data_IF_446862123166
#
_entry.id   IF_446862123166
#
_cell.length_a   1.000
_cell.length_b   1.000
_cell.length_c   1.000
_cell.angle_alpha   90.00
_cell.angle_beta   90.00
_cell.angle_gamma   90.00
#
_symmetry.space_group_name_H-M   'P 1'
#
loop_
_entity.id
_entity.type
_entity.pdbx_description
1 polymer ?
#
# COMPACT_ATOMS: atom_id res chain seq x y z
N UNK A 1 74.99 103.71 -42.10
CA UNK A 1 74.23 103.79 -43.84
C UNK A 1 74.98 104.54 -44.80
N UNK A 2 75.05 103.54 -46.12
CA UNK A 2 75.99 104.14 -47.15
C UNK A 2 74.93 104.14 -48.40
N UNK A 3 74.75 104.98 -48.99
CA UNK A 3 73.77 105.44 -50.62
C UNK A 3 72.92 104.25 -50.87
N UNK A 4 71.77 104.62 -50.19
CA UNK A 4 70.22 103.59 -50.82
C UNK A 4 69.71 104.30 -51.79
N UNK A 5 70.61 104.30 -53.27
CA UNK A 5 70.19 104.94 -54.46
C UNK A 5 69.58 104.19 -55.50
N UNK A 6 67.85 103.62 -56.22
CA UNK A 6 68.07 102.62 -57.27
C UNK A 6 67.87 103.75 -58.62
N UNK A 7 68.41 102.95 -59.53
CA UNK A 7 68.61 103.81 -60.68
C UNK A 7 67.23 103.77 -61.30
N UNK A 8 66.72 104.65 -62.47
CA UNK A 8 65.57 105.56 -62.44
C UNK A 8 64.55 103.86 -62.77
N UNK A 9 65.36 103.49 -64.24
CA UNK A 9 64.39 102.31 -64.91
C UNK A 9 64.14 101.60 -64.18
N UNK A 10 64.74 101.27 -62.42
CA UNK A 10 64.13 100.05 -61.77
C UNK A 10 63.20 100.85 -61.02
N UNK A 11 63.47 101.89 -60.51
CA UNK A 11 62.65 102.24 -59.64
C UNK A 11 61.08 102.26 -59.99
N UNK A 12 60.72 102.50 -61.93
CA UNK A 12 59.60 102.97 -62.07
C UNK A 12 59.12 101.58 -62.13
N UNK A 13 59.93 100.80 -62.75
CA UNK A 13 59.62 99.08 -62.31
C UNK A 13 58.81 98.59 -61.47
N UNK A 14 59.50 99.13 -60.48
CA UNK A 14 59.48 98.78 -58.98
C UNK A 14 57.78 99.40 -58.75
N UNK A 15 57.86 100.11 -58.39
CA UNK A 15 57.04 101.54 -58.42
C UNK A 15 55.30 100.75 -58.59
N UNK A 16 55.44 100.93 -60.48
CA UNK A 16 54.33 100.10 -61.22
C UNK A 16 53.97 98.53 -60.46
N UNK A 17 55.11 98.18 -59.80
CA UNK A 17 54.61 96.75 -59.48
C UNK A 17 54.01 96.63 -57.64
N UNK A 18 54.12 97.82 -57.34
CA UNK A 18 54.06 98.02 -55.77
C UNK A 18 52.59 99.00 -55.49
N UNK A 19 52.78 99.75 -56.74
CA UNK A 19 51.00 100.04 -57.12
C UNK A 19 49.87 99.18 -56.94
N UNK A 20 50.17 97.68 -58.02
CA UNK A 20 49.61 97.12 -58.00
C UNK A 20 49.26 96.06 -56.82
N UNK A 21 50.26 95.92 -56.18
CA UNK A 21 50.24 95.17 -54.98
C UNK A 21 49.57 96.40 -53.95
N UNK A 22 49.56 97.30 -54.05
CA UNK A 22 48.95 98.61 -52.91
C UNK A 22 47.28 98.42 -52.93
N UNK A 23 47.21 98.21 -54.65
CA UNK A 23 45.52 97.93 -54.85
C UNK A 23 44.88 96.58 -54.33
N UNK A 24 45.65 95.87 -54.35
CA UNK A 24 45.65 94.18 -54.00
C UNK A 24 45.68 94.21 -52.28
N UNK A 25 46.21 95.10 -51.85
CA UNK A 25 46.14 94.98 -50.23
C UNK A 25 45.16 95.61 -49.46
N UNK A 26 44.35 96.96 -50.57
CA UNK A 26 43.50 97.56 -50.24
C UNK A 26 41.91 96.32 -50.54
N UNK A 27 42.29 96.17 -51.73
CA UNK A 27 40.83 94.76 -51.53
C UNK A 27 40.57 93.79 -50.50
N UNK A 28 41.83 93.67 -50.54
CA UNK A 28 41.88 92.18 -49.36
C UNK A 28 41.46 92.81 -47.65
N UNK A 29 42.02 94.36 -47.44
CA UNK A 29 41.36 94.46 -46.82
C UNK A 29 39.96 94.80 -46.32
N UNK A 30 39.95 95.36 -47.83
CA UNK A 30 38.08 95.73 -47.75
C UNK A 30 37.17 94.52 -47.52
N UNK A 31 37.98 92.90 -48.06
CA UNK A 31 37.19 91.76 -48.24
C UNK A 31 37.04 91.33 -46.88
N UNK A 32 38.17 91.63 -45.85
CA UNK A 32 38.22 90.64 -44.37
C UNK A 32 37.29 92.19 -43.40
N UNK A 33 37.38 93.65 -44.40
CA UNK A 33 35.81 94.82 -43.53
C UNK A 33 35.06 93.86 -43.53
N UNK A 34 34.56 93.25 -44.66
CA UNK A 34 33.07 92.97 -45.36
C UNK A 34 32.89 91.60 -44.97
N UNK A 35 33.98 90.16 -44.71
CA UNK A 35 33.59 89.41 -43.76
C UNK A 35 33.21 89.29 -42.51
N UNK A 36 33.96 90.37 -41.43
CA UNK A 36 33.20 91.20 -40.24
C UNK A 36 31.84 91.22 -40.20
N UNK A 37 31.08 91.69 -41.43
CA UNK A 37 30.17 92.51 -41.65
C UNK A 37 28.85 91.29 -41.98
N UNK A 38 29.43 90.21 -42.90
CA UNK A 38 28.32 89.32 -43.29
C UNK A 38 28.39 88.08 -42.61
N UNK A 39 29.29 87.39 -42.01
CA UNK A 39 29.51 86.61 -41.52
C UNK A 39 29.36 86.32 -39.78
N UNK A 40 28.62 85.31 -38.48
CA UNK A 40 28.82 85.06 -38.07
C UNK A 40 30.06 84.63 -37.08
N UNK A 41 31.05 85.14 -36.91
CA UNK A 41 32.35 84.98 -35.95
C UNK A 41 32.20 85.44 -34.73
N UNK A 42 33.37 83.94 -34.09
CA UNK A 42 33.56 83.84 -32.40
C UNK A 42 34.00 85.09 -32.05
N UNK A 43 33.81 85.96 -30.89
CA UNK A 43 34.37 86.94 -29.88
C UNK A 43 35.92 87.03 -30.06
N UNK A 44 36.80 85.75 -30.43
CA UNK A 44 38.32 85.83 -30.81
C UNK A 44 38.50 86.48 -32.41
N UNK A 45 37.74 85.56 -33.04
CA UNK A 45 37.95 85.47 -34.60
C UNK A 45 37.80 86.94 -35.15
N UNK A 46 36.59 88.03 -34.41
CA UNK A 46 36.49 89.38 -34.94
C UNK A 46 37.02 90.04 -34.46
N UNK A 47 37.89 89.50 -33.32
CA UNK A 47 39.25 90.64 -33.05
C UNK A 47 40.93 90.11 -33.94
N UNK A 48 40.55 89.06 -34.22
CA UNK A 48 41.83 88.86 -35.45
C UNK A 48 41.58 89.13 -36.94
N UNK A 49 40.26 89.01 -37.00
CA UNK A 49 39.99 89.66 -38.44
C UNK A 49 39.98 91.26 -38.35
N UNK A 50 39.83 92.09 -37.44
CA UNK A 50 39.92 93.25 -36.99
C UNK A 50 40.76 93.81 -36.89
N UNK A 51 42.33 93.02 -36.60
CA UNK A 51 43.36 93.46 -36.72
C UNK A 51 44.20 93.30 -37.72
N UNK A 52 43.72 92.10 -38.35
CA UNK A 52 44.34 91.83 -40.20
C UNK A 52 44.20 92.32 -41.01
N UNK A 53 42.61 92.89 -40.73
CA UNK A 53 42.15 94.03 -42.05
C UNK A 53 42.76 95.39 -41.59
N UNK A 54 43.19 95.95 -40.37
CA UNK A 54 43.25 97.27 -39.83
C UNK A 54 45.49 97.08 -40.52
N UNK A 55 45.83 95.63 -40.17
CA UNK A 55 47.12 95.82 -40.34
C UNK A 55 47.17 95.68 -42.34
N UNK A 56 46.58 95.19 -42.69
CA UNK A 56 46.33 95.28 -44.44
C UNK A 56 46.63 96.74 -44.56
N UNK A 57 45.00 97.46 -43.99
CA UNK A 57 45.32 98.95 -44.69
C UNK A 57 46.64 99.96 -44.00
N UNK A 58 47.29 99.49 -42.96
CA UNK A 58 49.05 100.42 -42.81
C UNK A 58 49.77 99.82 -43.38
N UNK A 59 49.65 98.38 -44.29
CA UNK A 59 51.16 98.16 -45.37
C UNK A 59 50.41 98.34 -46.29
N UNK A 60 49.34 98.73 -47.06
CA UNK A 60 49.27 99.45 -48.16
C UNK A 60 49.31 101.10 -48.43
N UNK A 61 48.85 101.35 -46.84
CA UNK A 61 49.62 102.73 -46.25
C UNK A 61 51.27 103.20 -46.91
N UNK A 62 51.66 102.25 -46.18
CA UNK A 62 53.29 102.14 -45.96
C UNK A 62 54.11 101.90 -47.26
N UNK A 63 53.06 100.88 -48.58
CA UNK A 63 52.88 100.92 -49.70
C UNK A 63 53.27 101.66 -50.71
N UNK A 64 52.25 102.59 -50.49
CA UNK A 64 51.71 104.05 -51.25
C UNK A 64 52.71 104.86 -51.02
N UNK A 65 53.22 105.33 -49.77
CA UNK A 65 54.39 106.02 -49.09
C UNK A 65 55.55 106.06 -49.87
N UNK A 66 56.11 104.70 -49.86
CA UNK A 66 56.77 104.09 -50.33
C UNK A 66 57.00 103.60 -51.83
N UNK A 67 55.93 103.84 -53.01
CA UNK A 67 55.67 104.06 -53.87
C UNK A 67 56.23 105.74 -54.50
N UNK A 68 55.54 106.77 -53.87
CA UNK A 68 55.85 108.09 -53.93
C UNK A 68 56.87 108.45 -53.73
N UNK A 69 57.60 108.08 -52.41
CA UNK A 69 59.18 108.08 -52.08
C UNK A 69 59.90 107.11 -53.63
N UNK A 70 59.91 106.41 -53.85
CA UNK A 70 60.39 105.48 -55.37
C UNK A 70 60.38 106.22 -56.58
N UNK A 71 59.58 106.90 -56.82
CA UNK A 71 58.61 107.88 -57.97
C UNK A 71 59.55 109.43 -57.93
N UNK A 72 59.38 109.95 -56.87
CA UNK A 72 60.06 111.50 -56.42
C UNK A 72 61.57 111.22 -56.30
N UNK A 73 61.95 110.59 -54.92
CA UNK A 73 62.75 111.13 -54.73
C UNK A 73 64.35 109.78 -54.76
N UNK A 74 63.52 108.61 -55.65
CA UNK A 74 64.87 107.13 -55.43
C UNK A 74 65.04 106.85 -54.04
N UNK A 75 64.59 107.52 -53.04
CA UNK A 75 65.02 106.46 -52.13
C UNK A 75 63.72 105.89 -50.81
N UNK A 76 64.25 105.18 -50.20
CA UNK A 76 63.36 104.58 -49.21
C UNK A 76 63.79 104.26 -48.20
N UNK A 77 63.49 105.59 -47.04
CA UNK A 77 63.46 105.94 -45.98
C UNK A 77 62.97 105.25 -45.07
N UNK A 78 61.20 105.91 -45.41
CA UNK A 78 59.91 105.23 -44.87
C UNK A 78 60.22 104.23 -44.51
N UNK A 79 60.20 103.07 -45.61
CA UNK A 79 59.86 101.69 -45.16
C UNK A 79 61.28 101.33 -43.89
N UNK A 80 62.43 101.93 -44.01
CA UNK A 80 63.53 101.71 -43.27
C UNK A 80 63.36 102.24 -41.58
N UNK A 81 62.43 103.40 -41.95
CA UNK A 81 62.15 104.00 -40.67
C UNK A 81 61.22 103.35 -39.76
N UNK A 82 60.05 102.58 -40.55
CA UNK A 82 59.52 101.80 -39.93
C UNK A 82 59.75 100.39 -39.42
N UNK A 83 60.96 99.92 -40.04
CA UNK A 83 61.14 98.70 -39.70
C UNK A 83 62.26 98.96 -38.55
N UNK A 84 62.51 100.59 -38.06
CA UNK A 84 63.38 100.13 -37.05
C UNK A 84 62.73 100.79 -35.89
N UNK A 85 61.33 101.25 -36.22
CA UNK A 85 60.36 101.37 -35.23
C UNK A 85 59.47 99.88 -35.08
N UNK A 86 59.28 99.29 -35.27
CA UNK A 86 58.91 97.94 -35.55
C UNK A 86 59.99 97.35 -34.50
N UNK A 87 61.54 96.99 -35.16
CA UNK A 87 62.48 96.78 -34.38
C UNK A 87 62.52 97.19 -32.83
N UNK A 88 62.03 98.69 -32.65
CA UNK A 88 62.55 99.03 -31.63
C UNK A 88 61.14 98.44 -30.38
N UNK A 89 59.90 98.29 -30.99
CA UNK A 89 58.83 98.02 -30.45
C UNK A 89 58.70 96.54 -29.84
N UNK A 90 58.92 95.61 -30.57
CA UNK A 90 59.79 94.45 -30.46
C UNK A 90 61.01 94.02 -29.78
N UNK A 91 62.09 95.24 -29.09
CA UNK A 91 62.51 95.20 -28.47
C UNK A 91 62.11 95.79 -26.98
N UNK A 92 61.40 96.37 -27.01
CA UNK A 92 60.92 96.66 -25.53
C UNK A 92 59.58 96.03 -24.84
N UNK A 93 58.92 94.79 -26.06
CA UNK A 93 57.61 94.27 -25.72
C UNK A 93 57.79 92.27 -25.22
N UNK A 94 59.39 92.06 -25.39
CA UNK A 94 59.86 90.50 -24.94
C UNK A 94 60.54 90.60 -23.83
N UNK A 95 60.75 91.26 -22.65
CA UNK A 95 61.37 90.55 -21.85
C UNK A 95 60.53 90.24 -20.54
N UNK A 96 59.55 90.84 -20.90
CA UNK A 96 58.52 90.90 -19.42
C UNK A 96 57.20 89.56 -19.65
N UNK A 97 57.24 89.17 -20.39
CA UNK A 97 55.71 88.70 -20.50
C UNK A 97 55.72 86.83 -21.17
N UNK A 98 56.97 86.74 -21.34
CA UNK A 98 57.16 84.95 -21.49
C UNK A 98 57.58 84.10 -20.25
N UNK A 99 58.13 85.26 -19.21
CA UNK A 99 58.39 84.26 -18.00
C UNK A 99 57.74 83.94 -17.32
N UNK A 100 56.66 85.07 -16.93
CA UNK A 100 55.44 84.74 -15.93
C UNK A 100 54.58 83.63 -16.52
N UNK A 101 54.16 83.38 -17.91
CA UNK A 101 53.38 82.42 -19.06
C UNK A 101 54.12 81.02 -19.06
N UNK A 102 54.64 81.23 -19.15
CA UNK A 102 55.90 79.47 -19.04
C UNK A 102 55.91 79.03 -17.75
N UNK A 103 55.94 80.17 -16.91
CA UNK A 103 55.87 79.76 -14.98
C UNK A 103 54.51 79.28 -14.42
N UNK A 104 53.85 80.43 -15.02
CA UNK A 104 52.38 79.78 -14.70
C UNK A 104 51.78 78.47 -15.65
N UNK A 105 52.40 78.44 -17.07
CA UNK A 105 51.87 77.41 -17.69
C UNK A 105 52.72 75.89 -16.68
N UNK A 106 53.91 76.13 -16.07
CA UNK A 106 54.71 74.50 -15.48
C UNK A 106 53.65 74.81 -14.30
N UNK A 107 53.49 75.89 -13.78
CA UNK A 107 53.44 75.60 -12.15
C UNK A 107 51.34 74.76 -12.30
N UNK A 108 50.74 75.53 -13.15
CA UNK A 108 49.45 74.18 -13.51
C UNK A 108 49.81 73.02 -13.85
N UNK A 109 50.34 72.82 -14.67
CA UNK A 109 50.94 71.30 -15.36
C UNK A 109 51.15 70.45 -13.88
N UNK A 110 52.11 71.18 -12.96
CA UNK A 110 52.67 70.52 -12.10
C UNK A 110 51.59 70.29 -11.19
N UNK A 111 50.79 71.29 -10.74
CA UNK A 111 49.52 71.05 -10.13
C UNK A 111 48.36 69.91 -11.04
N UNK A 112 48.73 70.03 -12.22
CA UNK A 112 47.83 69.18 -12.54
C UNK A 112 47.95 67.77 -12.59
N UNK A 113 49.54 67.69 -12.67
CA UNK A 113 50.21 66.60 -12.59
C UNK A 113 50.33 65.86 -11.13
N UNK A 114 50.60 66.54 -10.05
CA UNK A 114 50.32 66.40 -8.74
C UNK A 114 48.88 65.60 -8.39
N UNK A 115 47.59 66.11 -9.22
CA UNK A 115 46.71 66.37 -8.68
C UNK A 115 46.37 65.10 -9.60
N UNK A 116 46.85 64.46 -10.50
CA UNK A 116 46.46 63.31 -11.63
C UNK A 116 47.67 62.26 -10.23
N UNK A 117 48.55 62.19 -9.51
CA UNK A 117 49.64 61.74 -8.88
C UNK A 117 48.65 61.25 -7.57
N UNK A 118 48.19 61.96 -7.03
CA UNK A 118 46.83 61.92 -5.39
C UNK A 118 45.92 61.22 -6.34
N UNK A 119 44.91 61.51 -7.08
CA UNK A 119 44.17 60.69 -7.42
C UNK A 119 44.36 59.04 -8.20
N UNK A 120 45.71 58.98 -8.64
CA UNK A 120 46.19 57.62 -8.89
C UNK A 120 46.56 56.79 -7.24
N UNK A 121 47.22 57.66 -6.80
CA UNK A 121 47.49 56.90 -4.98
C UNK A 121 46.36 56.49 -4.20
N UNK A 122 45.48 57.71 -4.77
CA UNK A 122 43.58 57.29 -4.00
C UNK A 122 43.13 55.96 -4.43
N UNK A 123 43.23 55.75 -5.90
CA UNK A 123 42.77 54.82 -6.31
C UNK A 123 43.70 53.47 -6.41
N UNK A 124 45.03 53.50 -5.97
CA UNK A 124 46.06 52.40 -5.55
C UNK A 124 45.49 51.89 -4.51
N UNK A 125 45.41 52.96 -3.06
CA UNK A 125 45.20 52.47 -1.77
C UNK A 125 43.27 52.07 -1.46
N UNK A 126 42.87 52.17 -3.11
CA UNK A 126 41.41 51.16 -2.48
C UNK A 126 41.23 50.09 -3.46
N UNK A 127 41.82 50.07 -4.51
CA UNK A 127 42.21 48.78 -5.02
C UNK A 127 42.93 47.75 -4.11
N UNK A 128 44.00 48.30 -3.58
CA UNK A 128 44.47 47.45 -2.23
C UNK A 128 43.44 46.77 -1.53
N UNK A 129 42.70 47.95 -0.91
CA UNK A 129 41.36 47.49 0.14
C UNK A 129 40.69 46.33 -0.26
N UNK A 130 40.10 47.00 -1.48
CA UNK A 130 39.21 45.90 -2.53
C UNK A 130 39.88 44.47 -2.63
N UNK A 131 41.03 44.53 -2.78
CA UNK A 131 41.91 43.03 -3.23
C UNK A 131 42.03 42.12 -1.90
N UNK A 132 42.67 42.68 -0.82
CA UNK A 132 42.31 42.35 0.68
C UNK A 132 41.04 41.83 1.26
N UNK A 133 39.83 42.56 0.70
CA UNK A 133 38.60 42.04 1.02
C UNK A 133 38.09 41.13 -0.12
N UNK A 134 38.53 41.05 -1.18
CA UNK A 134 38.12 40.11 -2.11
C UNK A 134 38.90 39.05 -2.07
N UNK A 135 39.86 39.10 -1.11
CA UNK A 135 40.83 37.69 -0.58
C UNK A 135 40.16 37.18 0.89
N UNK A 136 39.76 38.03 1.35
CA UNK A 136 39.30 37.53 2.94
C UNK A 136 38.02 36.67 2.25
N UNK A 137 37.03 37.47 1.43
CA UNK A 137 35.63 36.42 1.44
C UNK A 137 35.91 35.42 0.24
N UNK A 138 37.06 35.59 -0.43
CA UNK A 138 37.45 34.15 -1.40
C UNK A 138 37.56 33.16 0.22
N UNK A 139 38.61 33.17 0.65
CA UNK A 139 38.52 32.60 1.91
C UNK A 139 37.25 32.05 2.49
N UNK A 140 36.35 33.25 3.26
CA UNK A 140 35.78 33.32 3.76
C UNK A 140 34.40 31.81 3.14
N UNK A 141 34.16 32.09 1.50
CA UNK A 141 33.73 30.96 0.68
C UNK A 141 33.94 29.63 0.83
N UNK A 142 35.50 29.36 0.72
CA UNK A 142 35.83 28.03 0.79
C UNK A 142 35.71 27.44 2.26
N UNK A 143 35.91 28.24 2.61
CA UNK A 143 35.28 27.81 4.48
C UNK A 143 33.66 27.49 4.42
N UNK A 144 33.06 28.28 4.16
CA UNK A 144 31.90 27.77 3.87
C UNK A 144 31.67 26.17 3.37
N UNK A 145 31.98 26.19 1.86
CA UNK A 145 31.79 25.23 1.00
C UNK A 145 32.08 23.57 1.86
N UNK A 146 33.63 23.79 2.01
CA UNK A 146 34.08 22.57 3.49
C UNK A 146 33.45 22.49 4.73
N UNK A 147 32.53 23.34 5.28
CA UNK A 147 32.08 22.98 6.11
C UNK A 147 30.25 22.63 5.48
N UNK A 148 29.49 22.98 4.32
CA UNK A 148 28.54 22.89 3.75
C UNK A 148 28.63 21.35 3.13
N UNK A 149 29.88 20.74 3.22
CA UNK A 149 30.78 19.18 2.85
C UNK A 149 30.70 18.75 3.54
N UNK A 150 31.36 18.89 5.01
CA UNK A 150 31.47 18.25 6.08
C UNK A 150 29.76 17.90 6.35
N UNK A 151 28.77 18.83 6.68
CA UNK A 151 27.65 18.61 7.02
C UNK A 151 27.00 17.68 6.09
N UNK A 152 27.02 17.96 4.40
CA UNK A 152 26.45 16.96 3.71
C UNK A 152 27.02 15.60 4.14
N UNK A 153 28.01 15.35 4.36
CA UNK A 153 28.50 14.19 4.07
C UNK A 153 27.95 13.08 5.75
N UNK A 154 28.18 14.17 7.05
CA UNK A 154 27.32 13.49 7.76
C UNK A 154 26.12 13.43 7.67
N UNK A 155 25.48 14.10 7.44
CA UNK A 155 23.93 13.58 6.88
C UNK A 155 24.14 12.64 6.23
N UNK A 156 24.78 12.24 5.37
CA UNK A 156 24.59 11.18 4.46
C UNK A 156 24.86 9.86 5.44
N UNK A 157 25.62 9.94 6.29
CA UNK A 157 25.90 8.85 7.18
C UNK A 157 25.34 8.70 8.49
N UNK A 158 24.34 9.64 8.84
CA UNK A 158 23.37 9.41 9.90
C UNK A 158 22.07 8.91 8.80
N UNK A 159 22.01 9.00 7.54
CA UNK A 159 20.78 8.35 7.21
C UNK A 159 20.84 6.83 6.70
N UNK A 160 22.23 6.96 6.25
CA UNK A 160 22.89 5.62 6.05
C UNK A 160 22.71 4.50 6.97
N UNK A 161 22.77 4.69 8.66
CA UNK A 161 22.95 4.22 10.18
C UNK A 161 21.78 3.88 9.96
N UNK A 162 20.77 4.99 9.67
CA UNK A 162 19.37 4.75 10.07
C UNK A 162 18.87 3.64 9.34
N UNK A 163 19.36 3.65 7.97
CA UNK A 163 18.94 2.79 6.90
C UNK A 163 18.73 1.63 7.40
N UNK A 164 20.31 1.46 7.96
CA UNK A 164 20.64 0.19 8.12
C UNK A 164 19.90 -0.51 9.65
N UNK A 165 19.93 0.18 10.10
CA UNK A 165 19.33 0.09 11.37
C UNK A 165 17.63 -0.54 11.00
N UNK A 166 16.98 0.60 10.81
CA UNK A 166 15.60 0.01 10.34
C UNK A 166 15.41 -1.33 9.17
N UNK A 167 16.40 -1.60 8.68
CA UNK A 167 16.25 -2.64 7.51
C UNK A 167 16.67 -3.71 8.13
N UNK A 168 17.45 -3.77 9.78
CA UNK A 168 17.57 -4.74 10.45
C UNK A 168 16.77 -5.37 11.70
N UNK A 169 15.96 -3.96 11.80
CA UNK A 169 14.66 -3.88 12.88
C UNK A 169 13.47 -4.99 11.95
N UNK A 170 13.37 -4.19 10.51
CA UNK A 170 12.76 -4.87 9.96
C UNK A 170 13.09 -6.61 9.38
N UNK A 171 14.18 -7.30 9.14
CA UNK A 171 14.44 -8.71 9.02
C UNK A 171 14.49 -9.03 10.57
N UNK A 172 14.44 -8.64 11.55
CA UNK A 172 14.41 -9.48 12.90
C UNK A 172 12.55 -9.29 12.87
N UNK A 173 11.45 -8.42 12.74
CA UNK A 173 10.12 -8.97 12.42
C UNK A 173 9.65 -9.68 11.61
N UNK A 174 10.59 -9.69 10.68
CA UNK A 174 10.43 -10.88 9.52
C UNK A 174 10.80 -11.76 9.75
N UNK A 175 11.66 -12.22 10.75
CA UNK A 175 11.96 -13.54 11.36
C UNK A 175 10.75 -14.08 12.55
N UNK A 176 10.50 -12.77 13.14
CA UNK A 176 9.64 -13.59 14.11
C UNK A 176 8.07 -13.61 13.93
N UNK A 177 7.79 -13.31 12.50
CA UNK A 177 6.55 -13.20 11.92
C UNK A 177 6.57 -14.67 11.34
N UNK A 178 7.76 -15.05 10.43
CA UNK A 178 7.85 -16.67 9.98
C UNK A 178 7.75 -17.87 11.42
N UNK A 179 8.34 -17.17 12.26
CA UNK A 179 8.68 -18.53 13.61
C UNK A 179 6.82 -18.51 14.35
N UNK A 180 6.03 -17.31 13.91
CA UNK A 180 4.73 -17.33 14.90
C UNK A 180 3.63 -18.10 14.26
N UNK A 181 4.28 -17.83 12.67
CA UNK A 181 3.41 -18.45 11.24
C UNK A 181 3.68 -20.16 11.55
N UNK A 182 4.81 -20.64 11.48
CA UNK A 182 5.05 -21.49 11.98
C UNK A 182 4.42 -22.63 13.19
N UNK A 183 4.85 -21.92 13.93
CA UNK A 183 3.49 -21.96 15.31
C UNK A 183 2.39 -22.30 15.01
N UNK A 184 2.11 -21.55 14.65
CA UNK A 184 0.50 -21.57 14.55
C UNK A 184 0.03 -22.48 13.48
N UNK A 185 0.65 -23.20 12.52
CA UNK A 185 1.00 -24.11 11.33
C UNK A 185 1.01 -25.11 12.04
N UNK A 186 1.82 -25.35 13.26
CA UNK A 186 2.30 -26.72 13.85
C UNK A 186 1.03 -26.91 14.90
N UNK A 187 0.69 -25.79 15.22
CA UNK A 187 -0.55 -26.07 16.52
C UNK A 187 -2.01 -26.06 15.71
N UNK A 188 -1.87 -25.85 14.72
CA UNK A 188 -3.34 -26.31 13.65
C UNK A 188 -3.16 -27.46 13.20
N UNK A 189 -1.84 -27.98 12.87
CA UNK A 189 -1.87 -29.59 12.74
C UNK A 189 -2.45 -30.67 13.37
N UNK A 190 -1.75 -29.92 14.93
CA UNK A 190 -1.77 -30.77 16.21
C UNK A 190 -3.35 -30.85 16.75
N UNK A 191 -4.14 -30.01 16.57
CA UNK A 191 -5.59 -29.83 16.54
C UNK A 191 -6.05 -30.71 15.99
N UNK A 192 -5.83 -30.53 14.41
CA UNK A 192 -6.62 -31.08 13.45
C UNK A 192 -6.66 -32.70 13.55
N UNK A 193 -5.33 -33.72 14.32
CA UNK A 193 -5.36 -34.51 14.42
C UNK A 193 -5.81 -34.87 15.73
N UNK A 194 -5.91 -34.40 16.75
CA UNK A 194 -6.52 -34.20 18.12
C UNK A 194 -8.32 -34.17 17.99
N UNK A 195 -8.53 -33.69 16.89
CA UNK A 195 -9.74 -33.13 16.46
C UNK A 195 -10.10 -34.88 15.95
N UNK A 196 -9.73 -34.92 14.84
CA UNK A 196 -10.12 -36.65 14.30
C UNK A 196 -9.85 -38.09 15.25
N UNK A 197 -8.66 -37.95 16.14
CA UNK A 197 -8.78 -38.81 16.73
C UNK A 197 -10.45 -39.00 17.91
N UNK A 198 -10.23 -37.85 18.45
CA UNK A 198 -11.74 -37.46 18.94
C UNK A 198 -12.90 -37.90 18.52
N UNK A 199 -13.14 -37.64 17.31
CA UNK A 199 -14.20 -38.09 16.29
C UNK A 199 -14.18 -39.38 16.45
N UNK A 200 -13.04 -39.98 15.51
CA UNK A 200 -13.34 -41.49 15.68
C UNK A 200 -13.18 -42.32 16.74
N UNK A 201 -12.67 -41.65 18.38
CA UNK A 201 -13.12 -42.15 19.78
C UNK A 201 -14.83 -42.26 19.87
N UNK A 202 -15.21 -41.42 19.05
CA UNK A 202 -16.55 -40.79 19.75
C UNK A 202 -17.91 -41.81 18.70
N UNK A 203 -17.25 -42.39 17.34
CA UNK A 203 -18.30 -42.88 16.41
C UNK A 203 -17.94 -44.14 16.92
N UNK A 204 -16.54 -44.61 17.68
CA UNK A 204 -16.50 -45.98 18.13
C UNK A 204 -17.22 -46.47 18.96
N UNK A 205 -17.10 -45.22 20.13
CA UNK A 205 -18.13 -45.75 21.29
C UNK A 205 -19.50 -45.75 21.18
N UNK A 206 -19.87 -44.64 19.93
CA UNK A 206 -21.49 -44.69 19.32
C UNK A 206 -21.83 -46.04 18.62
N UNK A 207 -20.55 -46.74 17.41
CA UNK A 207 -20.82 -47.66 17.21
C UNK A 207 -20.69 -49.02 18.30
N UNK A 208 -20.78 -49.24 19.08
CA UNK A 208 -20.59 -50.30 20.21
C UNK A 208 -21.70 -49.84 21.02
N UNK A 209 -22.65 -48.61 21.40
CA UNK A 209 -23.43 -48.31 21.93
C UNK A 209 -24.65 -49.21 21.29
N UNK A 210 -23.96 -48.90 20.17
CA UNK A 210 -25.56 -49.59 18.97
C UNK A 210 -25.60 -51.15 19.03
N UNK A 211 -24.27 -51.83 18.86
CA UNK A 211 -24.31 -52.78 18.84
C UNK A 211 -24.90 -53.45 20.06
N UNK A 212 -24.23 -53.14 21.00
CA UNK A 212 -24.86 -53.58 22.60
C UNK A 212 -26.29 -53.43 22.53
N UNK A 213 -27.06 -52.23 22.10
CA UNK A 213 -28.37 -52.30 21.95
C UNK A 213 -28.87 -53.05 21.36
N UNK A 214 -28.86 -53.38 20.21
CA UNK A 214 -28.90 -54.57 19.41
C UNK A 214 -29.34 -55.59 19.85
N UNK A 215 -28.06 -55.95 20.46
CA UNK A 215 -27.45 -57.53 21.25
C UNK A 215 -28.48 -57.29 22.17
N UNK A 216 -29.01 -56.50 23.17
CA UNK A 216 -29.71 -56.13 24.45
C UNK A 216 -31.44 -56.77 23.48
N UNK A 217 -31.51 -56.48 22.62
CA UNK A 217 -32.99 -56.18 22.12
C UNK A 217 -33.47 -57.62 21.35
N UNK A 218 -32.10 -58.94 20.81
CA UNK A 218 -32.20 -59.56 20.53
C UNK A 218 -32.45 -60.35 21.60
N UNK A 219 -31.11 -60.69 22.67
CA UNK A 219 -31.76 -61.15 24.04
C UNK A 219 -32.84 -61.26 24.38
N UNK A 220 -33.41 -59.81 24.40
CA UNK A 220 -35.20 -59.94 24.99
C UNK A 220 -35.72 -60.76 24.42
N UNK A 221 -35.93 -60.41 22.73
CA UNK A 221 -36.84 -61.31 22.05
C UNK A 221 -37.01 -62.88 22.24
N UNK A 222 -35.25 -63.45 22.57
CA UNK A 222 -35.22 -64.67 22.51
C UNK A 222 -36.10 -65.35 23.77
N UNK A 223 -35.61 -64.60 25.36
CA UNK A 223 -36.12 -64.59 26.58
C UNK A 223 -37.52 -64.41 26.28
N UNK A 224 -38.16 -63.45 25.64
CA UNK A 224 -39.99 -63.45 25.79
C UNK A 224 -40.17 -64.35 25.01
N UNK A 225 -39.64 -64.82 24.01
CA UNK A 225 -40.02 -66.22 23.25
C UNK A 225 -39.77 -67.48 24.27
N UNK A 226 -38.91 -68.02 24.54
CA UNK A 226 -38.50 -69.19 25.68
C UNK A 226 -39.80 -68.75 26.60
N UNK A 227 -40.19 -67.56 27.43
CA UNK A 227 -40.90 -67.56 28.25
C UNK A 227 -42.90 -67.82 28.09
N UNK A 228 -42.22 -67.63 26.23
CA UNK A 228 -43.95 -67.69 25.91
C UNK A 228 -43.88 -69.45 25.86
N UNK A 229 -43.00 -69.75 25.21
CA UNK A 229 -42.86 -71.25 24.97
C UNK A 229 -43.40 -71.88 26.20
N UNK A 230 -42.91 -71.78 27.44
CA UNK A 230 -43.04 -72.57 28.66
C UNK A 230 -44.69 -71.98 29.39
N UNK A 231 -44.81 -70.66 29.15
CA UNK A 231 -46.20 -70.46 29.29
C UNK A 231 -47.50 -71.42 28.44
N UNK A 232 -46.95 -71.42 27.13
CA UNK A 232 -47.99 -72.12 26.19
C UNK A 232 -47.99 -74.14 27.19
N UNK A 233 -46.77 -74.33 27.17
CA UNK A 233 -46.91 -75.68 27.91
C UNK A 233 -47.30 -76.00 28.99
N UNK A 234 -47.29 -74.74 29.17
CA UNK A 234 -48.27 -74.80 31.37
C UNK A 234 -49.69 -74.89 30.63
N UNK A 235 -49.86 -74.04 29.84
CA UNK A 235 -51.65 -73.95 29.76
C UNK A 235 -51.95 -75.58 28.40
N UNK A 236 -50.68 -76.00 28.23
CA UNK A 236 -51.37 -77.70 27.56
C UNK A 236 -51.60 -78.22 28.62
N UNK A 237 -50.49 -78.47 29.14
CA UNK A 237 -50.48 -79.79 30.34
C UNK A 237 -51.63 -79.67 31.50
N UNK A 238 -51.76 -77.99 31.92
CA UNK A 238 -53.29 -77.81 32.23
C UNK A 238 -54.60 -78.44 31.78
N UNK A 239 -54.39 -77.82 30.54
CA UNK A 239 -55.98 -78.42 29.67
C UNK A 239 -55.96 -79.89 30.08
N UNK A 240 -54.66 -80.88 29.69
CA UNK A 240 -54.73 -82.21 29.69
C UNK A 240 -54.89 -82.80 30.67
N UNK A 241 -54.91 -82.05 32.31
CA UNK A 241 -55.40 -82.20 32.97
C UNK A 241 -56.70 -82.49 33.53
N UNK A 242 -57.06 -80.51 33.58
CA UNK A 242 -59.07 -80.91 33.06
C UNK A 242 -59.55 -81.84 32.39
N UNK A 243 -59.10 -81.96 31.55
CA UNK A 243 -59.85 -82.96 30.13
C UNK A 243 -59.87 -84.53 31.14
N UNK A 244 -58.44 -84.53 31.63
CA UNK A 244 -58.43 -86.26 32.49
C UNK A 244 -59.28 -86.40 33.77
N UNK A 245 -59.71 -85.17 34.49
CA UNK A 245 -60.15 -84.99 35.66
C UNK A 245 -61.64 -85.03 35.50
N UNK A 246 -62.06 -84.36 34.07
CA UNK A 246 -63.49 -85.04 33.42
C UNK A 246 -63.75 -86.03 33.29
N UNK A 247 -62.65 -87.02 32.49
CA UNK A 247 -62.93 -88.47 32.22
C UNK A 247 -62.76 -89.26 33.70
N UNK A 248 -62.44 -88.50 34.59
CA UNK A 248 -62.58 -89.59 35.33
C UNK A 248 -63.73 -89.51 36.51
N UNK A 249 -64.57 -88.18 36.38
CA UNK A 249 -65.74 -87.77 36.75
C UNK A 249 -67.10 -88.27 36.31
N UNK A 250 -66.53 -89.03 35.06
CA UNK A 250 -67.73 -89.81 33.87
C UNK A 250 -67.72 -91.23 34.12
N UNK A 251 -66.30 -91.29 34.13
CA UNK A 251 -66.07 -92.74 35.11
C UNK A 251 -66.63 -93.12 36.52
N UNK A 252 -66.25 -92.67 37.21
CA UNK A 252 -66.93 -92.35 38.69
C UNK A 252 -68.44 -92.44 38.56
N UNK A 253 -68.92 -91.49 37.88
CA UNK A 253 -70.26 -91.80 37.68
C UNK A 253 -70.85 -92.92 37.02
N UNK A 254 -70.66 -93.64 35.73
CA UNK A 254 -70.52 -94.90 35.54
C UNK A 254 -70.26 -96.03 36.28
N UNK A 255 -69.72 -96.49 36.93
CA UNK A 255 -69.02 -97.55 38.03
C UNK A 255 -70.61 -97.31 39.09
N UNK A 256 -71.10 -95.67 39.97
CA UNK A 256 -71.68 -95.66 40.75
C UNK A 256 -73.26 -95.99 40.19
N UNK A 257 -73.65 -95.68 38.98
CA UNK A 257 -74.64 -96.25 37.96
C UNK A 257 -74.91 -97.67 37.48
N UNK A 258 -74.18 -98.33 37.38
CA UNK A 258 -73.15 -99.94 37.24
C UNK A 258 -73.71 -100.84 39.08
N UNK A 259 -73.02 -100.29 39.35
CA UNK A 259 -73.85 -100.82 41.27
C UNK A 259 -75.08 -100.38 41.88
N UNK A 260 -75.35 -99.32 41.41
CA UNK A 260 -76.85 -99.34 41.74
C UNK A 260 -78.06 -100.03 40.63
N UNK A 261 -77.35 -99.94 39.24
CA UNK A 261 -78.36 -101.14 38.73
C UNK A 261 -78.00 -102.44 38.97
N UNK A 262 -76.62 -103.02 39.36
CA UNK A 262 -76.81 -104.13 39.86
C UNK A 262 -76.90 -104.76 41.26
N UNK A 263 -77.13 -103.68 42.53
CA UNK A 263 -77.82 -103.62 43.61
C UNK A 263 -79.78 -104.05 43.09
N UNK A 264 -80.38 -102.94 42.28
CA UNK A 264 -81.77 -103.23 41.75
C UNK A 264 -81.54 -104.53 40.98
N UNK A 265 -81.18 -105.22 40.57
CA UNK A 265 -80.95 -106.43 39.82
C UNK A 265 -80.91 -107.88 40.97
N UNK A 266 -80.05 -107.34 41.53
CA UNK A 266 -79.98 -108.06 43.19
C UNK A 266 -81.36 -108.44 43.83
N UNK A 267 -82.02 -106.98 44.15
CA UNK A 267 -83.29 -106.93 44.94
C UNK A 267 -84.38 -107.68 44.51
N UNK A 268 -84.71 -107.35 42.46
CA UNK A 268 -85.41 -108.03 41.67
C UNK A 268 -85.42 -110.24 41.94
N UNK A 269 -84.25 -110.08 42.00
CA UNK A 269 -83.76 -111.59 42.21
C UNK A 269 -84.33 -112.23 43.24
N UNK A 270 -83.50 -111.62 44.27
CA UNK A 270 -84.60 -112.01 45.67
C UNK A 270 -85.65 -111.89 46.06
N UNK A 271 -86.57 -111.20 45.63
CA UNK A 271 -88.00 -110.94 44.93
C UNK A 271 -88.37 -112.16 44.49
N UNK A 272 -88.14 -112.10 43.55
CA UNK A 272 -88.04 -113.78 42.60
C UNK A 272 -88.37 -114.68 42.57
N UNK A 273 -86.77 -114.94 43.89
CA UNK A 273 -86.35 -116.11 44.82
C UNK A 273 -87.59 -116.34 45.81
N UNK A 274 -88.02 -115.22 46.50
CA UNK A 274 -88.71 -115.13 47.53
C UNK A 274 -89.93 -115.60 47.11
N UNK A 275 -90.59 -114.60 46.11
CA UNK A 275 -91.70 -115.43 45.24
C UNK A 275 -92.10 -117.10 44.94
N UNK A 276 -90.67 -117.85 44.15
CA UNK A 276 -90.48 -118.83 44.41
C UNK A 276 -90.60 -119.59 45.46
N UNK A 277 -90.11 -119.60 46.22
CA UNK A 277 -89.85 -120.10 47.53
C UNK A 277 -91.51 -120.15 48.27
N UNK A 278 -92.10 -119.78 47.90
CA UNK A 278 -93.32 -119.03 48.51
C UNK A 278 -94.40 -119.72 47.62
N UNK A 279 -94.34 -119.88 46.95
CA UNK A 279 -95.08 -120.93 45.41
C UNK A 279 -95.03 -122.21 45.67
N UNK A 280 -93.67 -122.90 46.02
CA UNK A 280 -93.08 -123.95 46.21
C UNK A 280 -93.31 -124.27 47.23
N UNK A 281 -93.76 -123.36 48.78
CA UNK A 281 -94.32 -124.04 49.93
C UNK A 281 -95.88 -124.31 49.67
N UNK A 282 -96.50 -123.27 49.12
CA UNK A 282 -97.75 -123.37 48.60
C UNK A 282 -98.18 -125.09 47.71
N UNK A 283 -97.49 -124.95 46.78
CA UNK A 283 -97.66 -126.17 45.95
C UNK A 283 -97.40 -127.10 47.07
N UNK A 284 -96.29 -127.66 47.69
CA UNK A 284 -96.05 -128.42 48.81
C UNK A 284 -97.40 -128.33 49.72
N UNK A 285 -97.90 -127.40 50.48
CA UNK A 285 -98.36 -127.69 51.22
C UNK A 285 -100.05 -127.92 50.38
N UNK A 286 -100.56 -127.60 49.31
CA UNK A 286 -101.80 -128.11 48.66
C UNK A 286 -101.34 -129.66 48.31
N UNK A 287 -100.26 -130.57 48.03
CA UNK A 287 -99.75 -131.83 48.02
C UNK A 287 -100.24 -132.46 49.38
N UNK A 288 -99.68 -131.99 50.40
CA UNK A 288 -99.68 -132.43 51.84
C UNK A 288 -101.45 -132.47 52.18
N UNK A 289 -101.92 -131.54 51.97
CA UNK A 289 -103.36 -131.41 52.61
C UNK A 289 -104.04 -132.10 51.17
N UNK A 290 -103.89 -132.86 50.21
CA UNK A 290 -105.18 -132.66 49.12
C UNK A 290 -105.97 -132.19 48.50
N UNK A 291 -105.53 -131.00 48.54
CA UNK A 291 -106.14 -129.65 47.93
C UNK A 291 -105.48 -129.26 46.41
N UNK A 292 -106.35 -129.85 45.87
CA UNK A 292 -106.13 -129.85 44.32
C UNK A 292 -106.16 -131.11 43.48
N UNK A 293 -106.06 -131.32 42.17
CA UNK A 293 -105.90 -132.04 41.15
C UNK A 293 -104.79 -133.21 41.58
N UNK A 294 -104.44 -133.25 42.84
CA UNK A 294 -103.36 -134.20 43.27
C UNK A 294 -104.04 -135.18 44.25
N UNK A 295 -105.67 -134.90 44.76
CA UNK A 295 -105.84 -136.13 45.13
C UNK A 295 -105.30 -137.43 44.58
N UNK A 296 -104.64 -138.13 45.78
CA UNK A 296 -103.99 -139.46 45.43
C UNK A 296 -105.62 -140.39 46.33
N UNK A 297 -106.02 -141.04 45.22
CA UNK A 297 -107.04 -141.71 45.26
C UNK A 297 -106.40 -143.30 45.16
N UNK A 298 -106.25 -143.63 46.13
CA UNK A 298 -105.35 -145.32 46.51
C UNK A 298 -105.44 -146.24 45.89
N UNK A 299 -105.35 -146.90 45.94
CA UNK A 299 -105.39 -148.65 45.61
C UNK A 299 -105.11 -148.79 43.84
N UNK A 300 -104.18 -149.51 43.68
CA UNK A 300 -103.84 -150.98 43.29
C UNK A 300 -102.40 -151.35 42.91
N UNK A 301 -101.88 -152.02 43.55
CA UNK A 301 -100.66 -153.22 43.49
C UNK A 301 -100.46 -153.39 42.14
N UNK A 302 -99.13 -153.87 41.91
CA UNK A 302 -98.66 -154.35 40.85
C UNK A 302 -96.97 -154.02 39.75
N UNK A 303 -95.93 -155.08 41.45
CA UNK A 303 -95.28 -155.90 40.68
C UNK A 303 -93.72 -155.19 39.48
N UNK A 304 -92.59 -155.27 40.40
CA UNK A 304 -91.49 -155.88 40.11
C UNK A 304 -91.01 -155.38 38.53
N UNK A 305 -89.75 -154.70 38.37
CA UNK A 305 -88.27 -155.69 38.11
C UNK A 305 -87.05 -153.93 37.89
N UNK A 306 -86.24 -154.02 38.68
CA UNK A 306 -84.81 -154.72 38.78
C UNK A 306 -84.58 -153.92 37.60
N UNK A 307 -82.87 -153.89 38.04
CA UNK A 307 -81.68 -153.26 37.16
C UNK A 307 -81.51 -151.90 37.31
N UNK A 308 -80.57 -151.65 38.06
CA UNK A 308 -78.75 -151.34 37.49
C UNK A 308 -78.17 -150.40 37.22
N UNK A 309 -77.11 -149.85 37.90
CA UNK A 309 -76.05 -149.11 37.33
C UNK A 309 -76.18 -147.85 36.83
N UNK A 310 -75.17 -146.91 36.82
CA UNK A 310 -73.79 -146.75 37.03
C UNK A 310 -73.19 -146.20 35.65
N UNK A 311 -72.31 -145.05 35.81
CA UNK A 311 -71.69 -144.61 34.91
C UNK A 311 -72.34 -142.62 34.41
N UNK A 312 -71.19 -141.74 35.20
CA UNK A 312 -70.02 -141.34 34.92
C UNK A 312 -69.52 -140.72 33.35
N UNK A 313 -69.34 -139.49 33.32
CA UNK A 313 -68.34 -138.90 32.40
C UNK A 313 -69.08 -137.91 31.32
N UNK A 314 -68.75 -136.83 31.14
CA UNK A 314 -67.89 -135.54 30.53
C UNK A 314 -67.88 -134.47 30.51
N UNK A 315 -67.21 -133.38 31.30
CA UNK A 315 -65.90 -132.81 30.50
C UNK A 315 -65.18 -132.72 29.22
N UNK A 316 -65.66 -131.63 28.45
CA UNK A 316 -64.87 -131.01 27.47
C UNK A 316 -65.12 -129.35 28.19
N UNK A 317 -63.74 -128.63 28.57
CA UNK A 317 -62.52 -128.29 28.43
C UNK A 317 -62.72 -126.69 27.51
#
# INVERSE_FOLDING_TARGET
MRNARMNLSQSVRVAAVLEDWQHQLLLLAFSFAEDLNTNPHSPQDKVTLSKLAQDCHNIAELVGTFCVELQENQTFYSVLKTIEDVKQVEQMTDEHTQSETLSDYKENLTVRYAKVVEELENKCSIFQKLQEEHSILSAQREEQEKQNQTIKNEKKDKLQMLQKEASDEEKMLEKQIKLVKEQIEKERRSHDISMRFLQNQQEEMKQQKEMWKERIQIMRQDKAKELNDVRCKITLNLDRLMEMKRKFRVMEQVVKEDKEEQEKLRKELELITAATKIQAFWRGCMVRKGLGIYKTEEDKKGKKKDGSKEGKKKKKK
#
